data_IF_629599700813
#
_entry.id   IF_629599700813
#
_cell.length_a   1.000
_cell.length_b   1.000
_cell.length_c   1.000
_cell.angle_alpha   90.00
_cell.angle_beta   90.00
_cell.angle_gamma   90.00
#
_symmetry.space_group_name_H-M   'P 1'
#
loop_
_entity.id
_entity.type
_entity.pdbx_description
1 polymer ?
#
# COMPACT_ATOMS: atom_id res chain seq x y z
N UNK A 1 -11.72 -20.44 -3.91
CA UNK A 1 -11.11 -20.29 -2.26
C UNK A 1 -11.73 -18.91 -1.67
N UNK A 2 -12.65 -19.31 -0.70
CA UNK A 2 -12.98 -18.24 -0.23
C UNK A 2 -12.12 -16.92 0.99
N UNK A 3 -11.60 -15.93 0.97
CA UNK A 3 -11.31 -15.35 2.67
C UNK A 3 -11.76 -15.09 3.71
N UNK A 4 -12.02 -15.50 4.67
CA UNK A 4 -12.25 -14.88 5.89
C UNK A 4 -11.78 -14.74 7.31
N UNK A 5 -12.13 -13.77 8.42
CA UNK A 5 -11.37 -13.77 9.46
C UNK A 5 -11.07 -15.18 10.64
N UNK A 6 -10.26 -15.17 11.17
CA UNK A 6 -10.13 -16.33 11.93
C UNK A 6 -11.16 -16.85 12.63
N UNK A 7 -11.47 -15.75 13.71
CA UNK A 7 -13.44 -15.81 14.34
C UNK A 7 -14.05 -16.69 13.59
N UNK A 8 -14.50 -16.21 12.06
CA UNK A 8 -15.85 -16.43 11.18
C UNK A 8 -15.35 -17.71 10.83
N UNK A 9 -13.98 -18.11 10.24
CA UNK A 9 -13.68 -19.34 10.20
C UNK A 9 -13.91 -20.62 10.98
N UNK A 10 -13.67 -20.18 12.23
CA UNK A 10 -13.95 -21.69 13.56
C UNK A 10 -15.63 -21.29 13.74
N UNK A 11 -16.09 -20.33 14.05
CA UNK A 11 -17.80 -20.44 14.10
C UNK A 11 -18.24 -20.88 12.97
N UNK A 12 -17.68 -20.78 12.11
CA UNK A 12 -18.23 -21.40 10.55
C UNK A 12 -17.66 -22.78 9.93
N UNK A 13 -17.46 -23.67 11.69
CA UNK A 13 -16.67 -25.01 11.17
C UNK A 13 -15.69 -25.40 10.17
N UNK A 14 -14.95 -24.63 10.07
CA UNK A 14 -13.84 -24.56 9.38
C UNK A 14 -14.23 -24.69 7.77
N UNK A 15 -15.23 -24.25 6.95
CA UNK A 15 -15.99 -24.80 5.61
C UNK A 15 -14.84 -24.97 4.46
N UNK A 16 -15.13 -26.54 4.08
CA UNK A 16 -14.55 -26.73 3.08
C UNK A 16 -14.25 -25.14 1.59
N UNK A 17 -13.40 -25.16 1.15
CA UNK A 17 -12.84 -24.28 0.14
C UNK A 17 -12.48 -22.36 0.73
N UNK A 18 -12.52 -22.50 2.12
CA UNK A 18 -12.56 -21.45 2.61
C UNK A 18 -10.89 -20.94 3.78
N UNK A 19 -10.39 -20.56 3.84
CA UNK A 19 -8.93 -20.12 4.19
C UNK A 19 -9.05 -19.13 5.29
N UNK A 20 -8.47 -19.19 6.32
CA UNK A 20 -8.49 -17.91 7.42
C UNK A 20 -7.42 -16.78 7.01
N UNK A 21 -7.70 -15.92 7.05
CA UNK A 21 -6.46 -14.61 6.69
C UNK A 21 -5.43 -14.51 7.69
N UNK A 22 -4.71 -15.77 8.13
CA UNK A 22 -3.51 -15.57 9.03
C UNK A 22 -2.11 -15.65 8.11
N UNK A 23 -1.28 -15.09 8.88
CA UNK A 23 0.18 -15.56 8.42
C UNK A 23 0.67 -16.76 8.05
N UNK A 24 0.31 -18.10 8.95
CA UNK A 24 0.40 -19.22 9.17
C UNK A 24 -0.67 -20.24 7.86
N UNK A 25 -1.22 -19.37 7.13
CA UNK A 25 -1.97 -19.91 5.76
C UNK A 25 -1.58 -19.00 4.17
N UNK A 26 -0.36 -18.41 4.88
CA UNK A 26 0.35 -17.77 3.15
C UNK A 26 1.59 -18.12 3.18
N UNK A 27 2.33 -17.97 2.26
CA UNK A 27 3.90 -17.80 2.09
C UNK A 27 4.15 -16.87 0.95
N UNK A 28 5.15 -16.01 1.01
CA UNK A 28 5.77 -15.37 -0.04
C UNK A 28 6.27 -16.80 -0.67
N UNK A 29 5.79 -16.71 -2.25
CA UNK A 29 6.63 -17.92 -3.55
C UNK A 29 8.35 -17.53 -3.31
N UNK A 30 9.04 -18.66 -3.38
CA UNK A 30 10.40 -18.79 -3.80
C UNK A 30 10.53 -18.25 -5.25
N UNK A 31 11.46 -17.35 -5.94
CA UNK A 31 11.76 -16.59 -7.20
C UNK A 31 10.18 -15.05 -7.46
N UNK A 32 10.49 -14.86 -8.26
CA UNK A 32 9.85 -13.61 -8.80
C UNK A 32 8.88 -13.17 -8.38
N UNK A 33 8.15 -11.93 -7.79
CA UNK A 33 7.21 -11.44 -6.92
C UNK A 33 6.92 -9.85 -7.39
N UNK A 34 6.44 -9.29 -6.59
CA UNK A 34 5.98 -8.29 -6.61
C UNK A 34 6.10 -7.49 -5.10
N UNK A 35 6.93 -6.34 -4.98
CA UNK A 35 7.03 -5.38 -3.70
C UNK A 35 5.73 -4.30 -3.66
N UNK A 36 4.98 -4.14 -3.12
CA UNK A 36 4.12 -2.72 -3.02
C UNK A 36 4.10 -2.52 -1.86
N UNK A 37 4.69 -0.90 -2.53
CA UNK A 37 4.46 0.18 -1.52
C UNK A 37 2.88 0.98 -1.59
N UNK A 38 2.86 1.05 0.08
CA UNK A 38 1.09 1.58 0.46
C UNK A 38 1.52 2.87 1.01
N UNK A 39 1.37 3.76 -0.22
CA UNK A 39 1.63 5.50 1.02
C UNK A 39 0.38 5.96 0.95
N UNK A 40 0.19 6.26 2.25
CA UNK A 40 -0.68 7.37 2.64
C UNK A 40 -0.40 8.40 3.59
N UNK A 41 -0.93 9.47 3.25
CA UNK A 41 -0.21 10.82 3.94
C UNK A 41 -0.82 10.89 5.08
N UNK A 42 0.21 11.86 6.13
CA UNK A 42 -0.52 11.84 7.08
C UNK A 42 -1.92 12.85 6.84
N UNK A 43 -2.66 12.45 8.27
CA UNK A 43 -3.81 13.10 8.29
C UNK A 43 -4.51 14.34 7.57
N UNK A 44 -3.27 15.33 8.65
CA UNK A 44 -3.53 17.10 8.31
C UNK A 44 -2.45 16.63 7.43
N UNK A 45 -1.79 15.96 6.27
CA UNK A 45 -1.30 16.38 5.19
C UNK A 45 -1.16 16.45 3.75
N UNK A 46 -0.50 17.37 3.52
CA UNK A 46 -1.07 17.02 1.94
C UNK A 46 0.58 16.42 1.36
N UNK A 47 -0.61 15.52 0.20
CA UNK A 47 0.16 13.97 -0.21
C UNK A 47 0.87 14.51 -1.29
N UNK A 48 2.06 13.97 -1.21
CA UNK A 48 2.97 13.88 -2.36
C UNK A 48 2.26 13.82 -3.45
N UNK A 49 3.08 14.43 -4.78
CA UNK A 49 2.37 14.07 -5.93
C UNK A 49 3.66 13.03 -6.45
N UNK A 50 3.27 12.27 -7.77
CA UNK A 50 3.91 11.07 -8.06
C UNK A 50 5.46 11.14 -8.05
N UNK A 51 5.99 12.35 -8.31
CA UNK A 51 7.28 12.50 -9.03
C UNK A 51 8.42 13.07 -7.46
N UNK A 52 7.71 13.39 -6.90
CA UNK A 52 7.84 13.74 -5.15
C UNK A 52 8.33 12.45 -4.18
N UNK A 53 7.01 11.34 -4.73
CA UNK A 53 7.11 10.61 -3.73
C UNK A 53 7.93 9.48 -4.91
N UNK A 54 8.18 9.25 -5.79
CA UNK A 54 9.28 8.27 -6.19
C UNK A 54 10.58 8.83 -5.74
N UNK A 55 10.60 10.49 -6.45
CA UNK A 55 11.95 10.96 -5.97
C UNK A 55 12.69 10.73 -3.99
N UNK A 56 11.57 10.86 -3.16
CA UNK A 56 11.55 10.50 -1.97
C UNK A 56 12.22 9.28 -1.87
N UNK A 57 11.15 7.87 -2.31
CA UNK A 57 11.85 6.84 -2.48
C UNK A 57 13.05 6.55 -2.61
N UNK A 58 13.60 6.84 -3.80
CA UNK A 58 14.73 7.10 -4.61
C UNK A 58 15.69 7.41 -3.65
N UNK A 59 15.68 8.28 -2.89
CA UNK A 59 16.32 9.13 -1.95
C UNK A 59 16.68 8.67 -1.00
N UNK A 60 15.93 8.02 -0.19
CA UNK A 60 15.89 7.00 0.87
C UNK A 60 16.65 5.08 0.43
N UNK A 61 16.36 5.42 -0.37
CA UNK A 61 16.70 3.80 -1.21
C UNK A 61 17.38 3.91 -2.64
N UNK A 62 18.80 4.27 -2.81
CA UNK A 62 19.14 4.45 -3.76
C UNK A 62 18.98 2.94 -4.59
N UNK A 63 19.23 1.88 -4.69
CA UNK A 63 18.87 1.08 -5.19
C UNK A 63 17.68 0.35 -5.99
N UNK A 64 16.82 1.23 -5.62
CA UNK A 64 15.86 1.52 -6.89
C UNK A 64 15.91 2.58 -7.45
N UNK A 65 16.94 3.66 -8.00
CA UNK A 65 17.30 3.92 -8.61
C UNK A 65 16.25 3.84 -10.01
N UNK A 66 17.20 2.56 -10.61
CA UNK A 66 17.56 1.64 -11.76
C UNK A 66 15.48 0.71 -11.51
N UNK A 67 15.11 0.81 -10.98
CA UNK A 67 14.04 -0.19 -10.90
C UNK A 67 12.83 0.55 -11.45
N UNK A 68 12.28 -0.02 -12.61
CA UNK A 68 10.63 0.13 -12.87
C UNK A 68 9.70 0.29 -11.83
N UNK A 69 8.62 0.89 -11.64
CA UNK A 69 7.74 1.05 -10.86
C UNK A 69 6.60 1.69 -11.75
N UNK A 70 5.22 0.10 -11.17
CA UNK A 70 4.03 0.83 -11.27
C UNK A 70 3.25 1.73 -10.41
N UNK A 71 3.07 3.06 -10.84
CA UNK A 71 2.58 3.47 -10.05
C UNK A 71 1.01 4.00 -10.20
N UNK A 72 0.31 3.86 -9.20
CA UNK A 72 -1.10 3.72 -9.58
C UNK A 72 -1.53 4.68 -7.89
N UNK A 73 -3.08 5.59 -7.59
CA UNK A 73 -4.03 6.47 -6.76
C UNK A 73 -4.49 5.11 -6.57
N UNK A 74 -4.70 5.16 -4.84
CA UNK A 74 -5.18 4.10 -3.88
C UNK A 74 -7.07 4.68 -4.42
N UNK A 75 -7.52 3.87 -3.70
CA UNK A 75 -9.37 3.32 -4.08
C UNK A 75 -9.94 4.90 -2.96
N UNK A 76 -8.98 5.88 -2.43
CA UNK A 76 -9.25 6.92 -1.56
C UNK A 76 -9.37 8.22 -2.53
N UNK A 77 -8.14 7.95 -3.57
CA UNK A 77 -8.05 9.22 -4.36
C UNK A 77 -9.05 9.59 -5.50
N UNK A 78 -9.30 10.60 -5.84
CA UNK A 78 -10.08 11.44 -6.85
C UNK A 78 -11.34 10.67 -7.00
N UNK A 79 -11.84 11.44 -5.98
CA UNK A 79 -13.24 11.08 -5.96
C UNK A 79 -14.04 12.64 -6.24
N UNK A 80 -15.35 12.34 -7.58
CA UNK A 80 -15.66 13.48 -8.09
C UNK A 80 -17.29 13.53 -7.64
N UNK A 81 -17.94 14.49 -7.35
CA UNK A 81 -19.76 14.78 -7.32
C UNK A 81 -19.72 15.10 -8.56
N UNK A 82 -20.64 13.90 -9.72
CA UNK A 82 -20.78 13.88 -10.96
C UNK A 82 -22.09 14.64 -11.16
N UNK A 83 -23.54 15.10 -10.24
CA UNK A 83 -23.96 16.21 -10.64
C UNK A 83 -23.22 17.49 -10.42
N UNK A 84 -22.48 17.71 -9.33
CA UNK A 84 -22.24 19.40 -9.10
C UNK A 84 -20.05 19.49 -10.14
N UNK A 85 -19.87 18.39 -10.73
CA UNK A 85 -18.26 18.31 -11.04
C UNK A 85 -17.34 18.73 -9.86
N UNK A 86 -17.57 18.86 -8.75
CA UNK A 86 -16.66 19.07 -7.77
C UNK A 86 -15.94 18.31 -7.61
N UNK A 87 -14.78 18.14 -7.11
CA UNK A 87 -13.89 17.19 -7.16
C UNK A 87 -13.88 17.01 -5.14
N UNK A 88 -14.43 16.22 -4.81
CA UNK A 88 -14.46 15.78 -3.46
C UNK A 88 -13.09 15.75 -2.74
N UNK A 89 -12.81 14.62 -3.23
CA UNK A 89 -11.14 14.38 -2.69
C UNK A 89 -10.25 13.93 -3.95
N UNK A 90 -9.17 14.90 -3.91
CA UNK A 90 -8.04 14.74 -4.68
C UNK A 90 -7.23 13.57 -4.97
N UNK A 91 -6.04 13.67 -4.94
CA UNK A 91 -4.69 12.43 -4.86
C UNK A 91 -4.70 12.43 -3.34
N UNK A 92 -4.76 11.10 -2.79
CA UNK A 92 -4.59 10.43 -1.47
C UNK A 92 -3.37 9.41 -1.20
N UNK A 93 -3.96 8.47 -0.97
CA UNK A 93 -3.00 7.55 -0.89
C UNK A 93 -2.55 6.53 -2.54
N UNK A 94 -1.16 6.39 -2.48
CA UNK A 94 -0.80 5.47 -3.66
C UNK A 94 0.06 4.41 -3.35
N UNK A 95 -0.19 3.54 -4.65
CA UNK A 95 0.87 2.43 -4.44
C UNK A 95 1.72 2.74 -5.32
N UNK A 96 2.58 2.12 -5.57
CA UNK A 96 3.93 1.66 -5.95
C UNK A 96 4.00 -0.16 -6.09
N UNK A 97 4.23 -0.60 -7.10
CA UNK A 97 4.56 -2.08 -7.16
C UNK A 97 5.87 -2.17 -8.27
N UNK A 98 6.39 -3.22 -7.84
CA UNK A 98 8.19 -3.20 -8.01
C UNK A 98 8.15 -4.96 -8.08
N UNK A 99 8.61 -5.30 -9.52
CA UNK A 99 9.03 -6.74 -9.73
C UNK A 99 10.72 -7.09 -8.83
N UNK A 100 10.42 -8.19 -8.43
CA UNK A 100 11.60 -8.43 -7.45
C UNK A 100 12.17 -9.63 -7.89
N UNK A 101 13.02 -10.47 -7.87
CA UNK A 101 14.22 -11.15 -8.17
C UNK A 101 13.29 -12.62 -7.50
N UNK A 102 13.27 -12.33 -6.14
CA UNK A 102 12.92 -13.30 -4.68
C UNK A 102 11.76 -12.58 -4.10
N UNK A 103 10.58 -13.05 -4.08
CA UNK A 103 9.54 -12.58 -3.14
C UNK A 103 9.64 -12.87 -1.41
N UNK A 104 10.31 -14.48 -1.53
CA UNK A 104 10.74 -14.81 -0.20
C UNK A 104 11.78 -13.41 0.50
N UNK A 105 11.83 -12.79 0.30
CA UNK A 105 12.73 -11.66 0.47
C UNK A 105 11.88 -10.28 1.04
N UNK A 106 11.19 -9.98 0.75
CA UNK A 106 10.35 -9.35 0.83
C UNK A 106 10.04 -8.54 2.17
N UNK A 107 10.11 -9.42 3.64
CA UNK A 107 9.96 -9.13 4.95
C UNK A 107 11.15 -8.70 5.21
N UNK A 108 12.63 -9.00 4.85
CA UNK A 108 13.79 -8.24 5.08
C UNK A 108 13.68 -7.46 4.51
N UNK A 109 13.33 -6.91 3.02
CA UNK A 109 13.77 -5.70 2.76
C UNK A 109 12.73 -4.67 2.96
N UNK A 110 11.49 -5.09 3.66
CA UNK A 110 10.26 -4.32 4.26
C UNK A 110 11.42 -3.88 5.19
N UNK A 111 11.87 -4.27 6.14
CA UNK A 111 12.85 -3.90 7.45
C UNK A 111 13.52 -2.81 6.97
N UNK A 112 14.53 -3.18 5.80
CA UNK A 112 15.51 -2.05 5.12
C UNK A 112 14.86 -0.94 4.61
N UNK A 113 13.90 -1.10 4.56
CA UNK A 113 13.01 0.01 3.88
C UNK A 113 12.61 0.90 4.83
N UNK A 114 12.05 0.43 5.94
CA UNK A 114 11.49 1.21 7.23
C UNK A 114 13.20 1.65 7.60
N UNK A 115 14.08 1.37 7.95
CA UNK A 115 15.01 1.77 8.54
C UNK A 115 15.58 2.70 7.45
N UNK A 116 15.90 2.76 6.32
CA UNK A 116 16.41 3.74 5.17
C UNK A 116 15.78 4.52 5.18
N UNK A 117 13.79 4.71 5.37
CA UNK A 117 12.90 6.07 5.23
C UNK A 117 13.18 6.72 6.44
N UNK A 118 13.53 5.88 7.81
CA UNK A 118 13.89 5.92 9.24
C UNK A 118 15.18 7.73 9.12
N UNK A 119 15.82 7.00 8.27
CA UNK A 119 17.34 7.51 8.36
C UNK A 119 17.42 8.81 6.64
N UNK A 120 16.32 8.74 5.96
CA UNK A 120 16.15 9.91 5.27
C UNK A 120 15.49 11.19 5.72
N UNK A 121 14.70 11.13 7.05
CA UNK A 121 13.70 11.49 7.88
C UNK A 121 12.26 11.59 7.29
N UNK A 122 12.11 10.29 6.92
CA UNK A 122 10.74 10.17 6.05
C UNK A 122 10.05 9.30 6.93
N UNK A 123 10.06 9.76 8.11
CA UNK A 123 9.48 8.87 8.95
C UNK A 123 8.89 9.67 10.32
N UNK A 124 7.46 9.15 10.94
CA UNK A 124 7.08 10.11 11.96
C UNK A 124 6.79 9.39 13.33
N UNK A 125 6.17 9.68 14.56
CA UNK A 125 5.72 8.95 15.44
C UNK A 125 4.30 9.65 15.06
N UNK A 126 3.55 8.60 15.51
CA UNK A 126 2.11 9.10 15.24
C UNK A 126 1.26 8.53 16.60
N UNK A 127 0.43 9.11 17.11
CA UNK A 127 -0.56 8.87 18.90
C UNK A 127 -1.66 8.26 18.32
N UNK A 128 -1.83 6.69 18.57
CA UNK A 128 -2.98 6.18 18.82
C UNK A 128 -3.85 6.20 19.36
N UNK A 129 -5.15 6.30 19.46
CA UNK A 129 -6.09 5.94 20.20
C UNK A 129 -5.85 6.19 21.54
N UNK A 130 -5.61 5.00 22.08
CA UNK A 130 -4.92 4.54 23.19
C UNK A 130 -3.60 5.24 23.86
N UNK A 131 -3.50 6.08 23.69
CA UNK A 131 -2.25 7.03 23.86
C UNK A 131 -0.94 6.19 23.44
N UNK A 132 -0.49 5.06 22.98
CA UNK A 132 0.45 4.54 22.47
C UNK A 132 1.22 5.42 21.13
N UNK A 133 2.83 5.14 21.77
CA UNK A 133 3.79 6.39 20.34
C UNK A 133 3.35 5.01 19.64
N UNK A 134 3.36 5.37 17.89
CA UNK A 134 3.37 4.15 16.83
C UNK A 134 4.46 5.06 16.06
N UNK A 135 5.50 3.87 15.77
CA UNK A 135 6.26 4.22 14.74
C UNK A 135 5.89 4.37 13.47
N UNK A 136 6.08 5.30 12.55
CA UNK A 136 5.66 5.11 11.34
C UNK A 136 6.38 5.83 9.89
N UNK A 137 6.05 5.32 8.80
CA UNK A 137 7.24 5.94 7.73
C UNK A 137 5.99 6.03 6.90
N UNK A 138 6.38 6.95 5.70
CA UNK A 138 5.46 7.23 4.82
C UNK A 138 4.95 6.36 4.03
N UNK A 139 5.79 4.84 3.98
CA UNK A 139 4.73 3.70 3.26
C UNK A 139 4.75 2.93 4.75
N UNK A 140 2.97 2.05 4.44
CA UNK A 140 2.68 1.30 5.68
C UNK A 140 3.71 -0.01 5.51
N UNK A 141 4.48 -0.38 6.52
CA UNK A 141 5.06 -1.66 6.21
C UNK A 141 4.33 -2.88 6.42
N UNK A 142 3.29 -2.58 6.96
CA UNK A 142 2.32 -4.05 7.37
C UNK A 142 2.00 -4.09 6.06
N UNK A 143 1.66 -4.15 4.60
CA UNK A 143 1.94 -4.71 3.48
C UNK A 143 2.99 -5.75 2.99
N UNK A 144 3.41 -5.34 3.83
CA UNK A 144 5.35 -6.82 3.60
C UNK A 144 5.04 -8.37 4.21
N UNK A 145 3.20 -8.09 4.71
CA UNK A 145 3.08 -8.98 5.36
C UNK A 145 2.42 -10.71 4.51
N UNK A 146 2.72 -11.51 4.22
CA UNK A 146 2.49 -12.76 3.79
C UNK A 146 0.48 -12.32 3.57
N UNK A 147 -0.35 -11.86 4.61
CA UNK A 147 -1.69 -12.48 4.64
C UNK A 147 -2.36 -10.83 4.83
N UNK A 148 -1.63 -9.82 4.15
CA UNK A 148 -1.87 -8.93 3.96
C UNK A 148 -2.66 -8.87 2.45
N UNK A 149 -3.94 -7.76 2.41
CA UNK A 149 -4.62 -7.84 1.03
C UNK A 149 -4.62 -6.52 0.23
N UNK A 150 -3.96 -6.48 -0.94
CA UNK A 150 -4.22 -5.76 -2.09
C UNK A 150 -5.53 -5.12 -2.33
N UNK A 151 -6.14 -3.73 -2.11
CA UNK A 151 -7.77 -3.69 -2.42
C UNK A 151 -6.95 -3.02 -3.93
N UNK A 152 -6.62 -3.26 -4.66
CA UNK A 152 -6.02 -3.01 -6.01
C UNK A 152 -7.45 -2.30 -6.77
N UNK A 153 -8.75 -3.17 -6.38
CA UNK A 153 -9.91 -2.34 -7.05
C UNK A 153 -10.35 -0.84 -6.60
N UNK A 154 -10.65 -0.06 -7.85
CA UNK A 154 -11.21 1.17 -7.42
C UNK A 154 -12.14 1.05 -5.90
N UNK A 155 -12.69 2.50 -6.11
CA UNK A 155 -14.04 2.99 -4.59
C UNK A 155 -15.04 2.80 -5.35
N UNK A 156 -16.15 1.94 -4.28
CA UNK A 156 -16.91 1.77 -4.41
C UNK A 156 -18.04 3.08 -4.10
N UNK A 157 -18.26 3.45 -5.05
CA UNK A 157 -18.81 4.75 -5.22
C UNK A 157 -20.32 4.66 -4.93
N UNK A 158 -21.21 5.62 -4.10
CA UNK A 158 -22.70 5.76 -4.55
C UNK A 158 -22.87 7.03 -5.22
N UNK A 159 -24.11 7.00 -5.60
CA UNK A 159 -24.52 7.95 -7.15
C UNK A 159 -24.60 9.74 -5.68
N UNK A 160 -24.12 10.42 -5.96
CA UNK A 160 -23.47 10.79 -6.98
C UNK A 160 -21.60 10.87 -7.12
N UNK A 161 -21.42 10.07 -6.39
CA UNK A 161 -19.80 10.34 -6.06
C UNK A 161 -19.24 9.39 -6.88
N UNK A 162 -18.65 9.77 -7.85
CA UNK A 162 -17.60 8.49 -8.92
C UNK A 162 -16.42 8.52 -8.58
N UNK A 163 -15.46 7.30 -8.92
CA UNK A 163 -13.65 7.61 -8.97
C UNK A 163 -13.43 8.13 -9.93
N UNK A 164 -11.99 8.55 -10.56
CA UNK A 164 -11.63 8.91 -11.87
C UNK A 164 -10.14 9.00 -11.29
N UNK A 165 -9.87 8.09 -10.77
CA UNK A 165 -8.26 8.16 -10.94
C UNK A 165 -7.02 7.58 -11.98
N UNK A 166 -8.04 7.06 -12.92
CA UNK A 166 -6.83 6.87 -13.96
C UNK A 166 -6.60 5.52 -14.69
N UNK A 167 -5.47 5.58 -15.06
CA UNK A 167 -4.67 4.28 -15.47
C UNK A 167 -3.36 4.33 -14.83
N UNK A 168 -2.59 3.00 -14.63
CA UNK A 168 -1.86 2.69 -14.42
C UNK A 168 -0.70 3.52 -14.26
N UNK A 169 0.43 3.96 -14.30
CA UNK A 169 1.74 4.51 -14.61
C UNK A 169 2.76 4.17 -14.33
N UNK A 170 3.26 3.79 -15.43
CA UNK A 170 5.25 3.62 -15.21
C UNK A 170 5.48 4.23 -15.47
N UNK A 171 6.52 4.35 -14.19
CA UNK A 171 7.47 5.00 -13.82
C UNK A 171 8.70 4.19 -14.01
N UNK A 172 9.65 4.91 -14.98
CA UNK A 172 10.45 3.66 -15.84
C UNK A 172 11.84 4.09 -14.70
N UNK A 173 12.92 3.04 -14.70
CA UNK A 173 13.94 3.46 -14.00
C UNK A 173 14.94 4.45 -14.32
N UNK A 174 15.98 4.94 -13.62
CA UNK A 174 16.98 5.90 -14.30
C UNK A 174 17.87 4.93 -15.54
#
# INVERSE_FOLDING_TARGET
>A
IRLTTKEKWLEEGRPEGTIPRTADMFRWPEGGGVLMLDYDPPPDGIPLNREDLVSALRRAVPGLCDAAMLWWPSASSFIINTETGQQVRGLRGQRLYILVANASDIPRAGKAFTEALWAAGSAYFAVSTSGSLLSRTIFDGSVWQTNRLDFAAGAACRAPLRQERGEPVLVPGA
#
